data_IF_231838584872
#
_entry.id   IF_231838584872
#
_cell.length_a   1.000
_cell.length_b   1.000
_cell.length_c   1.000
_cell.angle_alpha   90.00
_cell.angle_beta   90.00
_cell.angle_gamma   90.00
#
_symmetry.space_group_name_H-M   'P 1'
#
loop_
_entity.id
_entity.type
_entity.pdbx_description
1 polymer ?
#
# COMPACT_ATOMS: atom_id res chain seq x y z
N UNK A 1 1.05 -11.47 -0.80
CA UNK A 1 0.30 -10.24 -0.98
C UNK A 1 1.51 -9.57 -2.21
N UNK A 2 1.01 -9.20 -3.22
CA UNK A 2 1.53 -8.56 -4.44
C UNK A 2 1.40 -7.31 -3.84
N UNK A 3 3.34 -7.05 -3.75
CA UNK A 3 2.96 -4.89 -3.30
C UNK A 3 4.16 -4.36 -4.81
N UNK A 4 3.36 -3.31 -5.00
CA UNK A 4 3.94 -2.29 -6.42
C UNK A 4 5.17 -1.71 -5.40
N UNK A 5 5.11 -0.47 -4.08
CA UNK A 5 6.14 -0.07 -3.85
C UNK A 5 5.75 0.19 -2.26
N UNK A 6 7.06 0.09 -1.35
CA UNK A 6 6.95 0.71 -0.25
C UNK A 6 7.48 1.47 0.24
N UNK A 7 7.03 3.16 0.82
CA UNK A 7 7.76 4.29 0.74
C UNK A 7 7.42 5.08 2.17
N UNK A 8 8.16 6.10 2.32
CA UNK A 8 7.92 7.28 2.93
C UNK A 8 7.94 8.68 2.80
N UNK A 9 6.89 8.91 3.09
CA UNK A 9 6.01 10.31 2.83
C UNK A 9 5.11 11.67 3.66
N UNK A 10 4.55 12.41 2.66
CA UNK A 10 3.42 12.75 3.78
C UNK A 10 2.02 12.55 3.01
N UNK A 11 1.56 11.82 3.79
CA UNK A 11 -0.38 12.03 3.18
C UNK A 11 -0.99 13.27 2.56
N UNK A 12 -1.17 12.98 1.26
CA UNK A 12 -2.05 14.15 0.57
C UNK A 12 -2.92 14.61 0.39
N UNK A 13 -3.46 13.86 0.66
CA UNK A 13 -5.17 13.78 0.82
C UNK A 13 -5.90 13.18 2.01
N UNK A 14 -7.35 13.77 2.01
CA UNK A 14 -8.31 13.57 3.27
C UNK A 14 -7.94 14.13 4.53
N UNK A 15 -8.45 13.79 5.56
CA UNK A 15 -9.02 14.56 6.81
C UNK A 15 -6.74 14.46 7.73
N UNK A 16 -6.26 13.58 6.86
CA UNK A 16 -4.64 13.41 7.39
C UNK A 16 -3.75 14.29 7.01
N UNK A 17 -4.34 14.90 5.85
CA UNK A 17 -3.30 15.72 5.04
C UNK A 17 -2.15 16.18 5.69
N UNK A 18 -0.58 16.22 5.41
CA UNK A 18 0.20 16.26 6.02
C UNK A 18 1.12 15.85 7.24
N UNK A 19 0.40 14.61 7.40
CA UNK A 19 0.86 13.57 8.58
C UNK A 19 1.90 12.85 7.83
N UNK A 20 3.17 12.89 8.30
CA UNK A 20 4.37 12.25 7.46
C UNK A 20 3.39 10.56 7.97
N UNK A 21 3.95 9.09 6.54
CA UNK A 21 3.31 8.32 6.54
C UNK A 21 4.05 6.93 6.03
N UNK A 22 3.84 5.49 6.56
CA UNK A 22 5.21 4.94 5.23
C UNK A 22 3.04 4.40 4.93
N UNK A 23 3.27 4.36 3.21
CA UNK A 23 2.61 3.65 2.47
C UNK A 23 2.87 2.52 2.03
N UNK A 24 1.76 1.73 2.05
CA UNK A 24 2.05 0.19 1.29
C UNK A 24 1.01 0.08 -0.13
N UNK A 25 1.60 0.32 -0.62
CA UNK A 25 0.66 0.40 -2.29
C UNK A 25 0.62 -1.04 -3.08
N UNK A 26 -0.44 -1.83 -2.28
CA UNK A 26 -0.32 -3.63 -2.94
C UNK A 26 -0.45 -3.16 -4.66
N UNK A 27 -0.04 -4.41 -5.28
CA UNK A 27 -0.73 -4.32 -6.94
C UNK A 27 -1.54 -5.22 -7.53
N UNK A 28 -2.28 -4.79 -8.26
CA UNK A 28 -3.92 -5.08 -8.68
C UNK A 28 -5.02 -4.88 -7.95
N UNK A 29 -6.17 -4.66 -9.10
CA UNK A 29 -7.41 -4.08 -8.85
C UNK A 29 -8.34 -4.84 -9.62
N UNK A 30 -9.45 -4.63 -8.93
CA UNK A 30 -10.93 -5.43 -9.46
C UNK A 30 -11.11 -4.64 -10.38
N UNK A 31 -11.30 -3.02 -10.23
CA UNK A 31 -11.84 -2.09 -10.61
C UNK A 31 -11.12 -2.00 -12.23
N UNK A 32 -11.15 -1.14 -13.27
CA UNK A 32 -10.82 -0.29 -14.54
C UNK A 32 -11.14 0.52 -15.10
N UNK A 33 -11.10 1.56 -13.92
CA UNK A 33 -11.58 2.81 -13.54
C UNK A 33 -10.65 3.80 -14.82
N UNK A 34 -11.21 4.48 -15.70
CA UNK A 34 -10.68 5.31 -16.98
C UNK A 34 -9.68 6.93 -16.04
N UNK A 35 -10.10 6.76 -15.24
CA UNK A 35 -9.77 8.17 -14.68
C UNK A 35 -8.47 7.85 -13.70
N UNK A 36 -7.53 6.49 -12.89
CA UNK A 36 -7.32 6.11 -12.52
C UNK A 36 -5.72 6.76 -12.62
N UNK A 37 -5.04 7.40 -11.52
CA UNK A 37 -4.03 8.06 -11.78
C UNK A 37 -2.63 7.25 -11.56
N UNK A 38 -2.96 6.05 -11.18
CA UNK A 38 -1.98 5.16 -10.39
C UNK A 38 -1.93 3.78 -11.86
N UNK A 39 -2.21 3.85 -12.69
CA UNK A 39 -2.05 2.70 -13.59
C UNK A 39 -1.56 1.27 -13.45
N UNK A 40 0.08 1.59 -13.14
CA UNK A 40 0.77 0.96 -12.87
C UNK A 40 0.67 -0.53 -11.41
N UNK A 41 0.16 -0.06 -10.53
CA UNK A 41 -0.78 -0.67 -9.55
C UNK A 41 -2.33 -1.44 -9.45
N UNK A 42 -2.83 -0.88 -10.77
CA UNK A 42 -3.85 -1.51 -11.24
C UNK A 42 -4.55 -2.59 -12.09
N UNK A 43 -4.21 -1.95 -13.47
CA UNK A 43 -4.52 -2.96 -14.53
C UNK A 43 -3.02 -3.43 -15.42
N UNK A 44 -2.06 -2.60 -15.08
CA UNK A 44 -0.65 -3.01 -15.27
C UNK A 44 0.51 -3.52 -14.65
N UNK A 45 -0.14 -4.25 -13.38
CA UNK A 45 0.73 -4.36 -11.86
C UNK A 45 2.15 -5.13 -12.09
N UNK A 46 2.48 -4.35 -11.22
CA UNK A 46 4.25 -4.77 -11.12
C UNK A 46 4.16 -5.24 -9.81
N UNK A 47 5.42 -4.90 -9.18
CA UNK A 47 6.32 -5.73 -7.96
C UNK A 47 5.94 -6.75 -7.87
N UNK A 48 6.85 -7.19 -6.66
CA UNK A 48 6.73 -8.63 -6.21
C UNK A 48 5.94 -9.30 -5.26
N UNK A 49 5.91 -10.67 -5.05
CA UNK A 49 4.96 -10.77 -4.04
C UNK A 49 5.78 -10.55 -2.77
N UNK A 50 5.48 -10.37 -1.34
CA UNK A 50 6.04 -10.03 -0.33
C UNK A 50 4.87 -10.80 0.56
N UNK A 51 5.86 -11.29 1.70
CA UNK A 51 5.20 -11.72 2.53
C UNK A 51 4.67 -11.03 3.82
N UNK A 52 3.36 -11.16 4.88
CA UNK A 52 3.22 -10.31 5.15
C UNK A 52 4.49 -9.95 6.75
N UNK A 53 5.09 -10.75 6.92
CA UNK A 53 6.37 -10.50 7.68
C UNK A 53 7.41 -9.34 6.89
N UNK A 54 7.48 -9.62 5.56
CA UNK A 54 8.66 -8.60 5.00
C UNK A 54 8.12 -7.58 4.94
N UNK A 55 6.67 -7.18 4.32
CA UNK A 55 6.31 -6.10 4.30
C UNK A 55 5.90 -5.28 6.14
N UNK A 56 5.60 -6.04 7.21
CA UNK A 56 6.31 -5.38 8.25
C UNK A 56 7.25 -4.88 8.39
N UNK A 57 8.43 -5.97 8.22
CA UNK A 57 9.92 -5.28 8.45
C UNK A 57 10.26 -4.01 7.56
N UNK A 58 9.63 -4.12 6.02
CA UNK A 58 10.08 -2.65 5.83
C UNK A 58 8.85 -1.59 6.06
N UNK A 59 7.87 -1.71 6.93
CA UNK A 59 7.37 -0.86 6.94
C UNK A 59 7.39 0.28 8.26
N UNK A 60 8.03 -1.21 8.89
CA UNK A 60 8.83 -0.73 10.78
C UNK A 60 10.35 0.21 10.40
N UNK A 61 10.92 -0.08 9.31
CA UNK A 61 12.33 -0.02 8.83
C UNK A 61 12.48 1.87 8.91
N UNK A 62 11.12 2.08 7.97
CA UNK A 62 10.22 3.82 7.31
C UNK A 62 10.60 4.56 8.81
N UNK A 63 10.97 4.39 9.86
CA UNK A 63 10.17 5.03 11.33
C UNK A 63 9.43 6.21 10.88
N UNK A 64 8.02 5.90 10.26
CA UNK A 64 6.72 6.61 10.53
C UNK A 64 5.76 6.29 11.12
N UNK A 65 5.34 7.37 12.20
CA UNK A 65 4.24 6.82 12.73
C UNK A 65 2.76 6.94 12.80
N UNK A 66 2.48 6.41 11.05
CA UNK A 66 1.26 6.38 10.89
C UNK A 66 1.58 5.73 9.64
N UNK A 67 0.54 4.49 9.29
CA UNK A 67 0.69 3.40 7.96
C UNK A 67 -0.27 4.04 7.00
N UNK A 68 -0.42 4.01 5.66
CA UNK A 68 -1.21 3.96 4.45
C UNK A 68 -1.33 2.88 3.48
N UNK A 69 -1.86 1.67 4.03
CA UNK A 69 -2.39 0.86 3.17
C UNK A 69 -3.30 1.64 1.84
N UNK A 70 -3.02 0.93 0.45
CA UNK A 70 -3.29 1.40 -0.81
C UNK A 70 -3.16 0.72 -1.68
N UNK A 71 -3.40 1.41 -2.76
CA UNK A 71 -3.17 0.85 -4.86
C UNK A 71 -3.12 -0.62 -4.97
N UNK A 72 -3.30 -1.22 -5.61
CA UNK A 72 -4.64 -1.01 -6.31
C UNK A 72 -5.49 -1.23 -5.54
N UNK A 73 -6.61 -2.19 -5.47
CA UNK A 73 -7.19 -2.24 -4.79
C UNK A 73 -6.95 -3.35 -3.35
N UNK A 74 -6.38 -2.89 -2.41
CA UNK A 74 -5.94 -3.28 -1.24
C UNK A 74 -6.23 -4.61 -0.58
N UNK A 75 -7.74 -3.89 -0.40
CA UNK A 75 -8.91 -5.28 0.13
C UNK A 75 -8.99 -6.43 -0.82
N UNK A 76 -8.27 -7.03 -1.95
CA UNK A 76 -8.13 -8.00 -2.71
C UNK A 76 -7.40 -9.22 -1.88
N UNK A 77 -6.97 -9.15 -1.14
CA UNK A 77 -5.39 -9.46 -0.56
C UNK A 77 -5.66 -10.06 0.77
N UNK A 78 -6.05 -11.10 1.21
CA UNK A 78 -6.41 -11.71 2.54
C UNK A 78 -5.71 -11.31 3.56
N UNK A 79 -4.51 -11.10 3.04
CA UNK A 79 -3.02 -10.60 3.93
C UNK A 79 -3.01 -8.85 4.82
N UNK A 80 -4.36 -8.78 3.59
CA UNK A 80 -4.24 -7.75 4.81
C UNK A 80 -4.81 -7.50 5.95
N UNK A 81 -5.47 -8.36 6.29
CA UNK A 81 -6.21 -8.47 7.62
C UNK A 81 -4.87 -8.30 9.08
N UNK A 82 -4.28 -9.67 8.55
CA UNK A 82 -2.22 -10.09 9.35
C UNK A 82 -1.95 -9.02 9.22
N UNK A 83 -1.88 -8.04 8.25
CA UNK A 83 -0.76 -6.55 8.26
C UNK A 83 -1.32 -5.96 8.83
N UNK A 84 -3.24 -5.84 8.98
CA UNK A 84 -3.13 -4.41 9.89
C UNK A 84 -3.33 -4.59 11.71
N UNK A 85 -3.56 -6.23 11.68
CA UNK A 85 -3.23 -6.85 13.12
C UNK A 85 -1.44 -6.62 13.88
N UNK A 86 -0.35 -6.55 12.83
CA UNK A 86 0.57 -6.07 13.30
C UNK A 86 1.32 -4.99 13.16
N UNK A 87 0.72 -3.92 12.33
CA UNK A 87 1.21 -2.95 12.48
C UNK A 87 0.18 -1.48 13.30
#
# INVERSE_FOLDING_TARGET
>A
MRVAEIYRSRQGEGELTGVESAFVRASGCNLRCRFCDTPYASWTPEGNDLSVSEIVERVLDLEADHVVLTGGEPMLFAELIPLCDRL
#
